data_IF_292501578836
#
_entry.id   IF_292501578836
#
_cell.length_a   1.000
_cell.length_b   1.000
_cell.length_c   1.000
_cell.angle_alpha   90.00
_cell.angle_beta   90.00
_cell.angle_gamma   90.00
#
_symmetry.space_group_name_H-M   'P 1'
#
loop_
_entity.id
_entity.type
_entity.pdbx_description
1 polymer ?
#
# COMPACT_ATOMS: atom_id res chain seq x y z
N UNK A 1 -41.42 -18.57 16.87
CA UNK A 1 -40.27 -18.97 18.12
C UNK A 1 -38.95 -18.47 17.97
N UNK A 2 -38.29 -18.16 16.62
CA UNK A 2 -36.60 -17.84 16.84
C UNK A 2 -36.71 -16.28 16.85
N UNK A 3 -37.87 -15.61 16.38
CA UNK A 3 -37.42 -13.81 16.54
C UNK A 3 -37.85 -13.40 18.43
N UNK A 4 -38.82 -14.57 19.07
CA UNK A 4 -39.04 -13.87 20.28
C UNK A 4 -38.23 -14.67 21.36
N UNK A 5 -36.86 -15.59 20.69
CA UNK A 5 -35.87 -15.90 21.60
C UNK A 5 -34.99 -15.19 21.55
N UNK A 6 -35.03 -14.51 20.30
CA UNK A 6 -33.86 -13.40 19.89
C UNK A 6 -34.64 -12.10 21.02
N UNK A 7 -35.55 -11.43 21.17
CA UNK A 7 -36.03 -10.31 21.63
C UNK A 7 -35.75 -10.64 23.31
N UNK A 8 -35.56 -12.11 24.16
CA UNK A 8 -35.95 -12.41 24.79
C UNK A 8 -34.16 -12.20 25.57
N UNK A 9 -33.19 -12.35 24.51
CA UNK A 9 -31.94 -12.43 24.58
C UNK A 9 -31.63 -11.04 24.80
N UNK A 10 -32.06 -10.18 23.83
CA UNK A 10 -31.73 -8.51 23.97
C UNK A 10 -32.24 -8.13 24.78
N UNK A 11 -33.33 -8.65 25.84
CA UNK A 11 -34.24 -7.95 27.31
C UNK A 11 -33.22 -8.42 28.34
N UNK A 12 -32.59 -10.06 28.33
CA UNK A 12 -31.53 -10.22 29.48
C UNK A 12 -30.66 -9.12 29.48
N UNK A 13 -30.10 -9.27 28.17
CA UNK A 13 -28.58 -8.50 28.05
C UNK A 13 -28.80 -7.27 28.56
N UNK A 14 -29.69 -6.70 28.03
CA UNK A 14 -30.14 -5.25 29.22
C UNK A 14 -30.60 -5.46 29.97
N UNK A 15 -31.21 -6.07 31.14
CA UNK A 15 -31.58 -6.14 32.10
C UNK A 15 -30.16 -6.21 33.00
N UNK A 16 -29.27 -6.92 32.19
CA UNK A 16 -27.55 -7.22 32.83
C UNK A 16 -26.54 -5.83 33.25
N UNK A 17 -26.82 -5.30 31.60
CA UNK A 17 -26.19 -3.92 31.61
C UNK A 17 -26.81 -2.85 32.49
N UNK A 18 -27.83 -2.85 33.09
CA UNK A 18 -28.84 -2.06 33.57
C UNK A 18 -28.45 -2.22 35.10
N UNK A 19 -28.55 -3.47 35.47
CA UNK A 19 -27.72 -4.02 36.35
C UNK A 19 -26.16 -3.49 37.10
N UNK A 20 -25.23 -3.42 35.68
CA UNK A 20 -23.57 -3.51 36.34
C UNK A 20 -23.69 -1.99 36.10
N UNK A 21 -24.33 -1.04 35.52
CA UNK A 21 -24.26 0.14 35.64
C UNK A 21 -24.87 0.93 37.25
N UNK A 22 -25.96 0.35 37.94
CA UNK A 22 -26.31 0.46 39.14
C UNK A 22 -25.18 0.08 40.24
N UNK A 23 -24.57 -0.91 40.13
CA UNK A 23 -23.19 -1.70 40.86
C UNK A 23 -21.78 -0.71 40.76
N UNK A 24 -21.51 0.02 39.32
CA UNK A 24 -21.24 0.99 39.16
C UNK A 24 -20.98 2.42 40.12
N UNK A 25 -22.35 2.98 40.24
CA UNK A 25 -22.24 3.93 40.82
C UNK A 25 -22.08 3.79 41.99
N UNK A 26 -22.00 2.71 42.70
CA UNK A 26 -21.48 2.35 44.26
C UNK A 26 -20.24 2.14 44.31
N UNK A 27 -19.53 1.97 43.51
CA UNK A 27 -18.02 1.63 44.04
C UNK A 27 -17.08 2.37 43.37
N UNK A 28 -15.87 3.00 43.68
CA UNK A 28 -14.88 3.40 43.86
C UNK A 28 -13.38 2.67 44.01
N UNK A 29 -12.82 2.72 43.25
CA UNK A 29 -11.35 2.09 42.95
C UNK A 29 -11.31 1.27 41.91
N UNK A 30 -9.58 0.03 41.69
CA UNK A 30 -9.72 -0.54 40.16
C UNK A 30 -10.80 -1.29 39.97
N UNK A 31 -11.62 -2.04 41.02
CA UNK A 31 -12.27 -2.84 40.42
C UNK A 31 -13.76 -2.66 40.01
N UNK A 32 -13.32 -0.68 39.82
CA UNK A 32 -14.67 -0.11 39.06
C UNK A 32 -14.26 0.11 37.52
N UNK A 33 -12.78 0.23 37.25
CA UNK A 33 -12.15 0.20 35.82
C UNK A 33 -12.61 -1.23 35.02
N UNK A 34 -12.35 -2.03 35.78
CA UNK A 34 -12.53 -3.69 34.97
C UNK A 34 -14.43 -3.62 35.16
N UNK A 35 -15.18 -3.30 35.77
CA UNK A 35 -16.30 -2.88 35.79
C UNK A 35 -17.02 -2.44 34.63
N UNK A 36 -16.42 -1.06 34.23
CA UNK A 36 -16.05 -0.26 33.29
C UNK A 36 -15.93 -0.96 32.06
N UNK A 37 -15.28 -1.68 31.80
CA UNK A 37 -15.15 -2.00 30.70
C UNK A 37 -15.45 -3.12 30.14
N UNK A 38 -16.30 -4.34 31.06
CA UNK A 38 -17.13 -5.11 31.06
C UNK A 38 -18.34 -4.71 30.59
N UNK A 39 -18.81 -3.44 30.71
CA UNK A 39 -20.33 -2.86 30.90
C UNK A 39 -19.98 -2.30 29.26
N UNK A 40 -18.90 -1.74 28.85
CA UNK A 40 -18.31 -1.40 27.87
C UNK A 40 -18.69 -2.46 26.51
N UNK A 41 -17.94 -3.42 27.33
CA UNK A 41 -18.19 -4.48 26.30
C UNK A 41 -19.43 -4.92 26.08
N UNK A 42 -20.76 -5.28 26.84
CA UNK A 42 -21.62 -5.56 27.38
C UNK A 42 -22.81 -4.65 26.12
N UNK A 43 -22.34 -3.51 26.43
CA UNK A 43 -23.12 -2.84 25.51
C UNK A 43 -22.75 -2.44 23.82
N UNK A 44 -21.51 -3.04 23.66
CA UNK A 44 -21.13 -3.62 21.97
C UNK A 44 -21.49 -4.78 21.78
N UNK A 45 -21.64 -5.88 22.37
CA UNK A 45 -22.35 -7.08 22.66
C UNK A 45 -23.89 -7.03 22.17
N UNK A 46 -24.41 -5.87 22.93
CA UNK A 46 -25.98 -5.72 22.53
C UNK A 46 -26.08 -5.24 21.27
N UNK A 47 -25.44 -3.91 20.94
CA UNK A 47 -25.61 -3.37 19.84
C UNK A 47 -25.80 -4.47 18.88
N UNK A 48 -24.20 -5.40 18.98
CA UNK A 48 -24.45 -6.03 17.46
C UNK A 48 -25.67 -7.26 17.75
N UNK A 49 -25.79 -7.28 18.67
CA UNK A 49 -27.02 -8.50 19.19
C UNK A 49 -28.18 -8.33 18.35
N UNK A 50 -28.43 -6.27 18.73
CA UNK A 50 -29.65 -6.02 18.64
C UNK A 50 -29.80 -5.35 17.16
N UNK A 51 -28.79 -5.87 16.25
CA UNK A 51 -28.68 -4.69 15.21
C UNK A 51 -29.85 -5.74 13.85
N UNK A 52 -30.21 -7.35 14.15
CA UNK A 52 -31.43 -7.84 13.04
C UNK A 52 -32.52 -7.44 13.75
N UNK A 53 -32.50 -7.43 15.29
CA UNK A 53 -33.96 -6.97 15.23
C UNK A 53 -34.62 -5.67 14.95
N UNK A 54 -33.24 -4.65 14.62
CA UNK A 54 -32.90 -3.57 14.33
C UNK A 54 -33.20 -3.27 12.80
N UNK A 55 -33.33 -4.41 11.96
CA UNK A 55 -33.93 -4.71 10.67
C UNK A 55 -35.03 -5.01 10.31
N UNK A 56 -35.52 -6.33 11.21
CA UNK A 56 -36.43 -6.96 11.07
C UNK A 56 -37.85 -5.86 11.89
N UNK A 57 -37.75 -5.49 12.44
CA UNK A 57 -38.99 -4.99 13.07
C UNK A 57 -39.45 -3.68 12.27
N UNK A 58 -41.07 -3.72 11.83
CA UNK A 58 -41.17 -2.16 11.38
C UNK A 58 -41.78 -1.18 11.76
N UNK A 59 -41.71 -0.14 11.23
CA UNK A 59 -42.14 1.22 12.57
C UNK A 59 -43.56 0.90 12.63
N UNK A 60 -43.65 1.19 14.11
CA UNK A 60 -45.10 1.62 14.70
C UNK A 60 -45.39 3.21 14.29
N UNK A 61 -46.98 2.87 13.65
CA UNK A 61 -47.32 3.85 13.34
C UNK A 61 -47.53 5.11 14.46
N UNK A 62 -47.03 6.22 14.45
CA UNK A 62 -46.71 7.07 16.03
C UNK A 62 -47.97 8.31 15.22
N UNK A 63 -49.11 8.47 16.07
CA UNK A 63 -49.99 9.12 15.56
C UNK A 63 -49.45 10.97 16.53
N UNK A 64 -48.93 11.90 15.57
CA UNK A 64 -48.57 13.21 16.05
C UNK A 64 -50.24 13.92 15.70
N UNK A 65 -50.11 14.79 16.43
CA UNK A 65 -50.86 15.91 16.43
C UNK A 65 -50.22 17.02 15.62
N UNK A 66 -51.29 17.15 14.66
CA UNK A 66 -50.36 18.07 13.19
C UNK A 66 -51.39 19.46 14.00
N UNK A 67 -50.60 20.70 14.29
CA UNK A 67 -50.95 21.58 14.86
C UNK A 67 -52.01 22.40 13.44
N UNK A 68 -51.11 22.09 12.77
CA UNK A 68 -51.61 23.11 11.05
C UNK A 68 -52.99 22.50 10.08
N UNK A 69 -53.64 21.50 10.91
CA UNK A 69 -54.62 20.71 10.52
C UNK A 69 -55.21 20.68 11.84
N UNK A 70 -55.12 20.84 12.95
CA UNK A 70 -56.30 20.78 14.09
C UNK A 70 -56.96 19.47 14.03
N UNK A 71 -56.58 18.27 13.79
CA UNK A 71 -56.28 16.96 13.77
C UNK A 71 -55.19 15.78 14.00
N UNK A 72 -56.18 14.70 15.04
CA UNK A 72 -54.89 13.84 14.88
C UNK A 72 -55.00 13.12 13.79
N UNK A 73 -53.73 13.20 12.80
CA UNK A 73 -53.31 12.36 11.74
C UNK A 73 -52.71 11.27 11.50
N UNK A 74 -52.70 10.02 11.40
CA UNK A 74 -51.32 8.87 11.85
C UNK A 74 -50.64 9.27 10.38
N UNK A 75 -49.58 9.89 11.14
CA UNK A 75 -48.35 10.20 10.13
C UNK A 75 -47.79 9.17 10.02
N UNK A 76 -47.59 8.28 8.43
CA UNK A 76 -46.16 7.33 8.66
C UNK A 76 -45.18 8.20 8.57
N UNK A 77 -44.21 8.40 9.71
CA UNK A 77 -43.19 8.61 9.37
C UNK A 77 -42.32 7.49 8.80
N UNK A 78 -41.80 7.43 8.24
CA UNK A 78 -40.27 6.73 7.22
C UNK A 78 -39.20 6.39 7.96
N UNK A 79 -39.29 5.92 9.42
CA UNK A 79 -38.51 5.57 10.47
C UNK A 79 -37.40 4.51 10.11
N UNK A 80 -38.15 3.44 8.98
CA UNK A 80 -37.25 2.57 8.28
C UNK A 80 -36.67 2.64 7.05
N UNK A 81 -36.96 3.45 6.18
CA UNK A 81 -36.03 4.30 5.54
C UNK A 81 -35.05 4.94 5.99
N UNK A 82 -34.68 5.83 6.63
CA UNK A 82 -34.27 6.42 7.38
C UNK A 82 -32.88 5.45 8.19
N UNK A 83 -33.63 4.50 8.83
CA UNK A 83 -32.71 3.70 9.64
C UNK A 83 -31.87 2.66 8.51
N UNK A 84 -32.08 2.32 7.44
CA UNK A 84 -31.84 1.71 6.65
C UNK A 84 -30.54 2.28 5.79
N UNK A 85 -31.00 3.24 5.21
CA UNK A 85 -29.82 4.45 5.28
C UNK A 85 -28.42 4.69 6.41
N UNK A 86 -28.65 4.55 7.51
CA UNK A 86 -28.02 5.26 8.93
C UNK A 86 -27.17 3.97 8.47
N UNK A 87 -27.72 2.64 9.03
CA UNK A 87 -26.54 1.15 9.17
C UNK A 87 -26.08 0.79 7.97
N UNK A 88 -26.79 1.26 6.41
CA UNK A 88 -26.61 1.05 5.21
C UNK A 88 -25.26 2.23 5.13
N UNK A 89 -24.86 3.05 5.76
CA UNK A 89 -24.18 3.71 5.22
C UNK A 89 -22.79 3.73 6.63
N UNK A 90 -23.23 3.23 7.68
CA UNK A 90 -22.20 2.85 8.86
C UNK A 90 -21.73 1.80 8.31
N UNK A 91 -22.23 1.08 7.53
CA UNK A 91 -21.65 -0.42 7.47
C UNK A 91 -20.24 -0.37 6.13
N UNK A 92 -20.80 0.77 5.16
CA UNK A 92 -19.76 0.71 4.31
C UNK A 92 -18.66 1.06 4.70
N UNK A 93 -18.86 2.30 5.32
CA UNK A 93 -17.74 2.81 6.36
C UNK A 93 -16.98 1.65 7.39
N UNK A 94 -17.87 1.29 8.08
CA UNK A 94 -16.73 -0.10 8.21
C UNK A 94 -16.29 -0.88 7.48
N UNK A 95 -16.52 -1.45 6.62
CA UNK A 95 -16.26 -2.21 5.64
C UNK A 95 -15.28 -1.90 5.14
N UNK A 96 -14.81 -0.62 4.40
CA UNK A 96 -13.60 0.13 3.94
C UNK A 96 -12.60 0.30 4.90
N UNK A 97 -12.94 0.52 6.20
CA UNK A 97 -12.28 0.66 7.35
C UNK A 97 -11.49 -1.10 8.26
N UNK A 98 -12.01 -1.76 7.83
CA UNK A 98 -11.66 -3.38 7.97
C UNK A 98 -10.62 -3.76 6.90
N UNK A 99 -11.10 -3.26 5.25
CA UNK A 99 -10.23 -3.93 4.27
C UNK A 99 -8.83 -3.31 4.24
N UNK A 100 -9.05 -2.15 4.72
CA UNK A 100 -7.78 -1.11 5.18
C UNK A 100 -6.67 -1.87 6.44
N UNK A 101 -7.10 -1.74 7.47
CA UNK A 101 -6.57 -2.86 8.48
C UNK A 101 -6.17 -3.77 7.78
N UNK A 102 -7.01 -4.95 6.78
CA UNK A 102 -6.38 -6.03 6.35
C UNK A 102 -4.96 -5.73 5.84
N UNK A 103 -5.19 -4.62 4.87
CA UNK A 103 -4.15 -4.24 3.93
C UNK A 103 -2.70 -4.23 4.96
N UNK A 104 -2.94 -3.28 5.96
CA UNK A 104 -1.75 -2.84 6.66
C UNK A 104 -1.20 -3.91 7.73
N UNK A 105 -1.62 -4.94 8.08
CA UNK A 105 -1.46 -5.88 8.53
C UNK A 105 -0.87 -7.09 7.31
N UNK A 106 -1.20 -7.10 6.26
CA UNK A 106 -0.77 -8.31 5.26
C UNK A 106 0.43 -7.57 4.47
N UNK A 107 0.42 -6.47 4.58
CA UNK A 107 1.42 -5.78 3.52
C UNK A 107 3.10 -5.76 4.09
N UNK A 108 3.17 -6.08 5.35
CA UNK A 108 4.68 -6.19 6.27
C UNK A 108 5.14 -8.04 5.65
N UNK A 109 3.84 -8.32 5.97
CA UNK A 109 4.12 -10.16 5.81
C UNK A 109 4.02 -11.07 4.71
N UNK A 110 3.89 -9.86 3.31
CA UNK A 110 3.83 -10.09 2.01
C UNK A 110 5.31 -9.47 1.52
N UNK A 111 5.60 -8.25 1.82
CA UNK A 111 6.31 -7.33 1.56
C UNK A 111 7.87 -6.90 2.44
N UNK A 112 7.93 -7.13 3.80
CA UNK A 112 8.58 -6.95 4.66
C UNK A 112 8.61 -5.62 5.14
N UNK A 113 9.26 -5.36 6.61
CA UNK A 113 8.87 -3.80 7.25
C UNK A 113 9.00 -2.90 5.95
N UNK A 114 7.70 -1.88 6.32
CA UNK A 114 7.71 -0.40 5.31
C UNK A 114 8.42 0.08 5.92
N UNK A 115 9.30 1.04 5.11
CA UNK A 115 10.73 1.88 5.68
C UNK A 115 9.62 3.28 5.20
N UNK A 116 8.93 3.58 6.20
CA UNK A 116 8.19 5.24 6.05
C UNK A 116 8.85 5.73 5.93
N UNK A 117 10.13 6.53 6.28
CA UNK A 117 11.29 6.97 6.67
C UNK A 117 12.51 6.58 6.12
N UNK A 118 12.85 6.37 4.76
CA UNK A 118 14.52 6.32 4.76
C UNK A 118 15.25 7.80 5.19
N UNK A 119 15.58 8.21 6.66
CA UNK A 119 16.57 9.22 6.93
C UNK A 119 17.65 8.56 6.52
N UNK A 120 17.97 8.95 5.13
CA UNK A 120 19.39 8.58 5.24
C UNK A 120 20.25 9.52 6.21
N UNK A 121 20.76 8.18 7.29
CA UNK A 121 21.56 8.08 8.10
C UNK A 121 22.90 8.19 6.27
N UNK A 122 23.70 9.15 7.18
CA UNK A 122 25.35 9.05 6.46
C UNK A 122 25.98 7.96 6.49
N UNK A 123 25.21 6.82 5.79
CA UNK A 123 25.87 5.32 6.23
C UNK A 123 27.54 5.38 6.03
N UNK A 124 27.94 5.37 6.77
CA UNK A 124 29.70 5.89 7.05
C UNK A 124 29.87 4.77 5.56
N UNK A 125 30.24 4.81 4.29
CA UNK A 125 30.98 4.52 3.10
C UNK A 125 31.60 3.48 3.96
N UNK A 126 31.07 2.37 3.64
CA UNK A 126 32.17 0.89 4.08
C UNK A 126 32.91 1.04 3.67
N UNK A 127 34.18 0.71 3.82
CA UNK A 127 35.56 0.82 3.25
C UNK A 127 35.20 -0.08 1.84
N UNK A 128 34.14 -1.03 1.96
CA UNK A 128 34.29 -2.20 0.61
C UNK A 128 33.44 -0.89 -0.51
N UNK A 129 32.69 -0.46 -0.13
CA UNK A 129 31.74 0.71 -1.36
C UNK A 129 32.79 1.79 -1.38
N UNK A 130 33.89 1.56 -0.55
CA UNK A 130 34.97 2.69 -1.26
C UNK A 130 35.68 2.43 -2.58
N UNK A 131 36.21 1.20 -2.07
CA UNK A 131 36.62 0.48 -3.31
C UNK A 131 35.99 0.48 -4.29
N UNK A 132 34.93 -0.04 -4.46
CA UNK A 132 33.95 -0.10 -5.33
C UNK A 132 33.51 1.06 -6.18
N UNK A 133 33.37 2.42 -5.42
CA UNK A 133 33.52 3.39 -6.21
C UNK A 133 34.78 3.72 -6.95
N UNK A 134 36.03 3.40 -6.15
CA UNK A 134 37.67 4.01 -6.61
C UNK A 134 37.77 3.32 -8.02
N UNK A 135 36.95 1.61 -8.05
CA UNK A 135 37.28 0.82 -9.20
C UNK A 135 36.01 1.53 -9.90
N UNK A 136 35.32 1.70 -10.12
CA UNK A 136 33.84 2.19 -10.87
C UNK A 136 34.38 3.80 -11.23
N UNK A 137 35.10 4.82 -10.30
CA UNK A 137 35.58 5.79 -10.85
C UNK A 137 36.98 5.44 -12.00
N UNK A 138 37.62 4.64 -11.55
CA UNK A 138 39.05 4.78 -12.66
C UNK A 138 38.57 4.36 -13.59
N UNK A 139 37.18 3.02 -13.85
CA UNK A 139 36.48 2.39 -15.17
C UNK A 139 36.35 3.82 -15.95
N UNK A 140 35.36 4.47 -15.47
CA UNK A 140 34.91 5.70 -16.05
C UNK A 140 35.93 6.70 -16.60
N UNK A 141 36.90 7.03 -15.89
CA UNK A 141 37.92 7.78 -16.00
C UNK A 141 39.04 7.18 -17.02
N UNK A 142 39.55 6.08 -17.05
CA UNK A 142 40.07 5.20 -18.30
C UNK A 142 40.46 5.67 -19.44
N UNK A 143 41.99 5.94 -20.18
CA UNK A 143 42.21 6.62 -21.06
C UNK A 143 40.98 5.39 -22.32
N UNK A 144 40.85 6.25 -23.40
CA UNK A 144 39.87 5.66 -24.25
C UNK A 144 41.61 5.41 -25.53
N UNK A 145 41.05 3.82 -25.66
CA UNK A 145 41.69 3.24 -26.90
C UNK A 145 41.65 2.65 -27.95
N UNK A 146 41.60 3.39 -28.89
CA UNK A 146 40.63 3.70 -30.28
C UNK A 146 40.40 2.35 -31.06
N UNK A 147 41.54 1.82 -30.85
CA UNK A 147 41.62 -0.22 -31.54
C UNK A 147 40.71 -0.56 -30.92
N UNK A 148 40.38 -0.96 -29.78
CA UNK A 148 39.28 -1.43 -29.08
C UNK A 148 38.32 -1.77 -29.38
N UNK A 149 38.02 -3.12 -29.30
CA UNK A 149 36.32 -2.98 -29.95
C UNK A 149 34.91 -2.22 -29.53
N UNK A 150 34.25 -1.81 -30.00
CA UNK A 150 33.23 -0.92 -29.70
C UNK A 150 32.18 -2.41 -29.24
N UNK A 151 31.79 -2.42 -27.88
CA UNK A 151 30.85 -3.41 -27.68
C UNK A 151 29.55 -2.99 -28.17
N UNK A 152 28.34 -4.15 -28.60
CA UNK A 152 27.11 -3.84 -29.17
C UNK A 152 26.40 -4.98 -29.04
N UNK A 153 25.42 -3.98 -27.74
CA UNK A 153 23.98 -4.60 -27.72
C UNK A 153 22.97 -4.91 -28.41
N UNK A 154 23.20 -6.75 -28.64
CA UNK A 154 21.88 -7.44 -29.30
C UNK A 154 20.79 -7.41 -29.06
N UNK A 155 20.81 -7.88 -27.59
CA UNK A 155 19.06 -8.49 -27.24
C UNK A 155 19.25 -7.44 -25.60
N UNK A 156 17.83 -7.61 -25.24
CA UNK A 156 17.54 -7.57 -23.92
C UNK A 156 16.36 -8.26 -23.75
N UNK A 157 16.24 -9.61 -22.82
CA UNK A 157 15.36 -10.01 -22.57
C UNK A 157 14.66 -9.48 -20.77
N UNK A 158 13.43 -9.28 -21.35
CA UNK A 158 12.37 -9.05 -19.98
C UNK A 158 12.41 -10.74 -19.23
N UNK A 159 12.70 -10.91 -18.13
CA UNK A 159 12.71 -11.44 -16.82
C UNK A 159 11.39 -11.47 -15.84
N UNK A 160 10.86 -12.56 -15.21
CA UNK A 160 9.87 -12.08 -14.50
C UNK A 160 9.71 -11.36 -12.88
N UNK A 161 9.65 -10.58 -12.76
CA UNK A 161 9.77 -9.34 -11.62
C UNK A 161 10.25 -8.22 -11.99
N UNK A 162 10.47 -8.22 -13.29
CA UNK A 162 10.76 -6.99 -13.69
C UNK A 162 12.20 -7.09 -14.03
N UNK A 163 12.66 -7.89 -13.68
CA UNK A 163 14.49 -8.13 -14.12
C UNK A 163 14.63 -8.23 -15.27
N UNK A 164 15.77 -7.88 -15.61
CA UNK A 164 16.23 -7.66 -17.45
C UNK A 164 17.11 -8.38 -17.69
N UNK A 165 17.51 -8.98 -18.83
CA UNK A 165 19.10 -9.58 -19.29
C UNK A 165 19.14 -8.76 -20.52
N UNK A 166 20.77 -8.59 -20.23
CA UNK A 166 21.38 -7.92 -21.84
C UNK A 166 22.44 -8.61 -22.34
N UNK A 167 22.47 -8.83 -23.56
CA UNK A 167 23.17 -9.20 -24.33
C UNK A 167 24.15 -8.33 -25.03
N UNK A 168 25.10 -8.92 -25.64
CA UNK A 168 25.84 -8.33 -26.56
C UNK A 168 26.89 -8.74 -27.14
N UNK A 169 28.15 -8.10 -27.81
CA UNK A 169 29.43 -8.82 -28.52
C UNK A 169 30.35 -7.47 -27.66
N UNK A 170 31.31 -7.68 -27.49
CA UNK A 170 32.73 -6.63 -27.41
C UNK A 170 34.27 -8.16 -27.90
N UNK A 171 34.78 -7.21 -27.34
CA UNK A 171 36.28 -7.53 -27.24
C UNK A 171 36.57 -8.57 -25.97
N UNK A 172 36.83 -10.43 -26.64
CA UNK A 172 37.13 -11.05 -25.81
C UNK A 172 37.71 -10.52 -24.07
N UNK A 173 37.83 -11.55 -23.36
CA UNK A 173 38.24 -10.97 -21.90
C UNK A 173 38.81 -9.92 -21.87
N UNK A 174 37.74 -9.44 -22.15
CA UNK A 174 37.72 -7.97 -21.26
C UNK A 174 36.71 -7.48 -20.36
N UNK A 175 36.23 -6.63 -19.93
CA UNK A 175 34.62 -6.46 -19.11
C UNK A 175 33.53 -5.47 -19.67
N UNK A 176 33.03 -5.94 -19.35
CA UNK A 176 31.77 -4.83 -20.18
C UNK A 176 31.45 -4.18 -19.08
N UNK A 177 31.29 -2.87 -19.51
CA UNK A 177 30.23 -1.75 -18.45
C UNK A 177 28.96 -1.15 -19.22
N UNK A 178 28.00 -1.14 -18.47
CA UNK A 178 26.64 -0.90 -19.19
C UNK A 178 26.40 0.27 -18.06
N UNK A 179 26.08 1.59 -19.14
CA UNK A 179 25.67 2.40 -18.37
C UNK A 179 23.87 2.51 -18.75
N UNK A 180 23.11 2.28 -17.37
CA UNK A 180 22.05 2.87 -18.09
C UNK A 180 21.23 4.39 -16.92
N UNK A 181 20.44 5.23 -18.08
CA UNK A 181 20.29 6.35 -17.53
C UNK A 181 18.71 6.01 -16.66
N UNK A 182 18.66 6.42 -15.76
CA UNK A 182 17.78 6.45 -14.46
C UNK A 182 17.99 8.28 -14.29
N UNK A 183 17.09 8.40 -13.02
CA UNK A 183 17.18 9.12 -12.01
C UNK A 183 18.55 9.23 -11.54
N UNK A 184 19.05 8.42 -11.42
CA UNK A 184 20.57 8.13 -11.17
C UNK A 184 21.52 7.22 -11.98
N UNK A 185 22.73 7.25 -13.19
CA UNK A 185 23.20 6.04 -13.67
C UNK A 185 23.15 4.77 -12.78
N UNK A 186 22.78 3.96 -13.80
CA UNK A 186 23.08 2.53 -12.44
C UNK A 186 23.93 1.89 -13.78
N UNK A 187 25.03 1.90 -12.83
CA UNK A 187 26.37 1.02 -13.77
C UNK A 187 26.15 -0.50 -13.39
N UNK A 188 26.54 -1.15 -14.82
CA UNK A 188 26.20 -2.53 -14.63
C UNK A 188 28.02 -3.49 -14.98
N UNK A 189 28.58 -3.85 -14.40
CA UNK A 189 29.69 -4.81 -14.89
C UNK A 189 29.56 -6.13 -15.01
N UNK A 190 30.42 -6.43 -16.36
CA UNK A 190 29.91 -7.92 -16.70
C UNK A 190 31.47 -8.77 -17.63
N UNK A 191 31.50 -9.61 -18.00
CA UNK A 191 32.77 -10.29 -18.25
C UNK A 191 32.34 -10.57 -19.89
N UNK A 192 33.46 -10.38 -20.87
CA UNK A 192 33.02 -10.63 -21.68
C UNK A 192 34.02 -12.08 -22.04
N UNK A 193 32.95 -13.38 -22.55
CA UNK A 193 33.75 -14.43 -22.70
C UNK A 193 35.10 -14.61 -23.77
N UNK A 194 35.36 -15.72 -24.35
CA UNK A 194 36.76 -15.72 -25.16
C UNK A 194 35.38 -15.84 -26.38
N UNK A 195 34.56 -15.78 -26.61
CA UNK A 195 34.13 -15.72 -28.21
C UNK A 195 33.30 -14.37 -28.45
N UNK A 196 33.68 -13.28 -27.48
CA UNK A 196 33.39 -11.89 -27.46
C UNK A 196 31.85 -11.89 -26.86
N UNK A 197 31.21 -12.64 -26.59
CA UNK A 197 29.62 -12.83 -26.04
C UNK A 197 29.96 -12.29 -24.24
N UNK A 198 29.16 -11.63 -24.04
CA UNK A 198 28.68 -10.98 -22.48
C UNK A 198 27.21 -11.14 -22.37
N UNK A 199 26.79 -11.01 -21.27
CA UNK A 199 25.62 -11.10 -20.65
C UNK A 199 25.14 -10.58 -18.95
N UNK A 200 25.03 -10.06 -18.59
CA UNK A 200 25.00 -9.09 -17.77
C UNK A 200 22.94 -8.81 -17.20
N UNK A 201 22.80 -9.13 -15.63
CA UNK A 201 21.68 -9.16 -15.02
C UNK A 201 21.38 -7.98 -14.69
N UNK A 202 20.09 -7.42 -14.68
CA UNK A 202 20.13 -6.41 -13.78
C UNK A 202 18.49 -6.90 -12.51
N UNK A 203 19.02 -7.52 -11.58
CA UNK A 203 17.90 -7.45 -10.56
C UNK A 203 16.96 -6.29 -9.97
N UNK A 204 15.91 -6.60 -9.89
CA UNK A 204 15.15 -5.16 -9.47
C UNK A 204 15.19 -5.24 -7.73
N UNK A 205 15.73 -6.45 -7.82
CA UNK A 205 15.39 -6.24 -5.60
C UNK A 205 16.55 -5.79 -5.56
N UNK A 206 18.09 -5.27 -6.22
CA UNK A 206 18.97 -4.96 -6.06
C UNK A 206 19.37 -3.54 -6.27
N UNK A 207 18.62 -3.23 -7.43
CA UNK A 207 18.74 -1.91 -8.22
C UNK A 207 17.31 -1.48 -8.73
N UNK A 208 16.38 -0.38 -8.06
CA UNK A 208 15.20 -0.56 -8.95
C UNK A 208 15.31 1.02 -9.92
N UNK A 209 14.78 0.34 -11.16
CA UNK A 209 14.76 1.34 -12.23
C UNK A 209 13.47 1.41 -12.38
N UNK A 210 13.31 3.24 -12.72
CA UNK A 210 12.39 3.56 -12.74
C UNK A 210 11.04 3.01 -13.91
N UNK A 211 9.93 3.68 -13.47
CA UNK A 211 8.97 3.07 -15.20
C UNK A 211 9.50 4.34 -15.79
N UNK A 212 9.27 4.06 -17.71
CA UNK A 212 9.80 5.15 -18.57
C UNK A 212 10.92 4.29 -19.13
N UNK A 213 11.16 5.38 -21.01
CA UNK A 213 12.17 5.35 -21.37
C UNK A 213 13.88 5.27 -20.74
N UNK A 214 14.06 4.33 -20.58
CA UNK A 214 15.78 4.05 -20.46
C UNK A 214 16.56 4.19 -21.63
N UNK A 215 17.54 4.60 -21.61
CA UNK A 215 18.84 4.33 -22.54
C UNK A 215 20.03 3.70 -22.08
N UNK A 216 20.44 3.30 -22.68
CA UNK A 216 21.78 2.18 -22.67
C UNK A 216 22.94 2.46 -23.19
N UNK A 217 24.35 2.71 -22.70
CA UNK A 217 25.24 2.70 -23.12
C UNK A 217 26.02 1.86 -22.70
N UNK A 218 27.18 1.12 -23.58
CA UNK A 218 28.55 0.06 -23.58
C UNK A 218 29.55 0.54 -23.42
N UNK A 219 30.69 0.25 -22.64
CA UNK A 219 31.95 0.36 -23.08
C UNK A 219 32.35 -0.92 -22.62
N UNK A 220 34.07 -1.40 -23.30
CA UNK A 220 34.86 -2.42 -23.05
C UNK A 220 35.91 -1.93 -22.44
N UNK A 221 36.13 -2.63 -21.26
CA UNK A 221 37.36 -2.01 -19.91
C UNK A 221 38.35 -3.34 -20.46
N UNK A 222 39.53 -3.42 -20.44
CA UNK A 222 41.00 -4.12 -20.34
C UNK A 222 41.57 -3.60 -19.17
N UNK A 223 41.32 -4.79 -18.18
CA UNK A 223 42.25 -4.28 -16.73
C UNK A 223 43.47 -4.45 -16.98
N UNK A 224 43.81 -5.31 -17.42
CA UNK A 224 45.40 -4.99 -17.75
C UNK A 224 45.74 -4.24 -17.81
N UNK A 225 45.41 -3.31 -19.14
CA UNK A 225 46.39 -2.52 -19.83
C UNK A 225 45.37 -1.25 -19.17
N UNK A 226 44.47 -1.15 -18.09
CA UNK A 226 43.50 0.26 -17.99
C UNK A 226 42.99 1.27 -18.90
N UNK A 227 42.85 0.59 -19.78
CA UNK A 227 41.97 1.30 -21.00
C UNK A 227 40.71 0.95 -21.46
N UNK A 228 39.70 1.59 -21.83
CA UNK A 228 38.35 1.76 -22.51
C UNK A 228 38.05 1.83 -23.90
N UNK A 229 37.36 1.32 -24.33
CA UNK A 229 36.70 1.42 -25.48
C UNK A 229 35.81 3.30 -25.74
N UNK A 230 35.62 3.49 -27.02
CA UNK A 230 34.86 4.07 -27.74
C UNK A 230 33.02 3.56 -26.73
N UNK A 231 32.34 4.65 -26.79
CA UNK A 231 31.19 4.50 -25.82
C UNK A 231 30.90 3.74 -27.14
N UNK A 232 29.36 2.73 -26.65
CA UNK A 232 28.64 2.13 -28.19
C UNK A 232 27.39 3.14 -28.23
N UNK A 233 26.97 2.81 -29.25
CA UNK A 233 25.52 3.55 -29.66
C UNK A 233 24.63 3.11 -28.63
N UNK A 234 23.76 4.54 -28.53
CA UNK A 234 22.72 4.79 -27.51
C UNK A 234 21.28 4.00 -28.04
N UNK A 235 21.69 2.77 -27.26
CA UNK A 235 19.79 2.02 -27.14
C UNK A 235 19.15 2.12 -26.57
N UNK A 236 17.95 1.66 -26.64
CA UNK A 236 16.26 2.76 -25.62
C UNK A 236 15.74 1.13 -25.50
N UNK A 237 15.00 1.33 -23.89
CA UNK A 237 14.12 0.43 -23.75
C UNK A 237 13.33 0.80 -23.03
N UNK A 238 12.03 0.63 -23.04
CA UNK A 238 11.01 0.98 -22.25
C UNK A 238 10.91 -0.02 -20.59
N UNK A 239 11.40 0.44 -19.49
CA UNK A 239 10.66 -0.49 -18.38
C UNK A 239 9.30 -0.20 -18.11
N UNK A 240 8.55 -1.05 -17.89
CA UNK A 240 7.19 -0.69 -17.40
C UNK A 240 7.08 -1.72 -16.14
N UNK A 241 6.87 -1.09 -14.59
CA UNK A 241 6.17 -1.59 -13.43
C UNK A 241 5.13 -2.48 -13.54
N UNK A 242 5.27 -3.50 -12.45
CA UNK A 242 4.54 -4.32 -12.25
C UNK A 242 2.98 -3.93 -12.14
N UNK A 243 1.67 -4.09 -11.85
CA UNK A 243 0.87 -3.43 -11.71
C UNK A 243 0.77 -3.93 -10.75
N UNK A 244 1.00 -4.36 -9.13
CA UNK A 244 0.87 -4.29 -8.21
C UNK A 244 1.71 -2.87 -7.64
N UNK A 245 2.65 -2.62 -8.45
CA UNK A 245 3.54 -1.57 -8.00
C UNK A 245 2.88 -0.07 -8.30
N UNK A 246 2.51 0.01 -9.51
CA UNK A 246 1.54 1.08 -9.84
C UNK A 246 -0.11 0.90 -8.88
N UNK A 247 -0.42 -0.08 -8.31
CA UNK A 247 -1.71 0.28 -7.51
C UNK A 247 -1.20 0.61 -6.18
N UNK A 248 -0.14 0.23 -5.40
CA UNK A 248 0.47 0.54 -4.73
C UNK A 248 1.29 2.48 -4.33
N UNK A 249 1.84 2.42 -5.39
CA UNK A 249 2.28 4.33 -6.03
C UNK A 249 0.80 5.01 -5.64
N UNK A 250 0.16 4.53 -6.05
CA UNK A 250 -1.32 5.07 -5.98
C UNK A 250 -2.14 5.03 -4.72
N UNK A 251 -1.66 4.49 -3.59
CA UNK A 251 -2.01 3.79 -2.48
C UNK A 251 -2.31 5.18 -1.49
N UNK A 252 -0.79 6.09 -1.33
CA UNK A 252 -0.84 7.74 -1.06
C UNK A 252 -2.32 8.15 -1.12
N UNK A 253 -2.15 8.48 -2.50
CA UNK A 253 -3.89 9.33 -3.12
C UNK A 253 -4.64 8.23 -2.42
N UNK A 254 -4.97 7.14 -3.18
CA UNK A 254 -5.76 6.66 -2.50
C UNK A 254 -6.30 7.09 -0.53
N UNK A 255 -5.21 6.95 0.19
CA UNK A 255 -5.42 7.43 1.27
C UNK A 255 -5.75 9.11 2.03
N UNK A 256 -5.26 9.97 1.11
CA UNK A 256 -5.41 10.95 1.22
C UNK A 256 -7.35 11.04 0.72
N UNK A 257 -7.25 10.66 -0.83
CA UNK A 257 -9.02 10.35 -1.25
C UNK A 257 -9.95 10.16 -0.26
N UNK A 258 -9.86 9.11 0.45
CA UNK A 258 -10.12 8.27 1.41
C UNK A 258 -10.91 9.05 2.43
N UNK A 259 -9.97 10.08 2.91
CA UNK A 259 -10.65 11.17 3.91
C UNK A 259 -11.61 11.57 3.43
N UNK A 260 -11.79 12.61 2.58
CA UNK A 260 -12.14 13.62 1.76
C UNK A 260 -13.31 12.80 1.41
N UNK A 261 -13.36 11.42 0.93
CA UNK A 261 -14.64 10.94 1.26
C UNK A 261 -15.54 10.86 2.39
N UNK A 262 -14.75 10.56 3.09
CA UNK A 262 -15.50 10.53 4.71
C UNK A 262 -15.88 11.69 5.37
N UNK A 263 -15.33 12.36 4.97
CA UNK A 263 -15.56 14.22 4.95
C UNK A 263 -17.44 14.41 4.86
N UNK A 264 -16.92 14.28 3.50
CA UNK A 264 -18.21 14.56 2.30
C UNK A 264 -19.70 13.65 2.58
N UNK A 265 -19.16 12.34 3.21
CA UNK A 265 -20.31 11.82 3.59
C UNK A 265 -20.82 11.67 4.64
N UNK A 266 -19.70 12.36 5.52
CA UNK A 266 -20.16 13.20 7.23
C UNK A 266 -21.43 14.06 6.90
N UNK A 267 -20.79 14.91 5.81
CA UNK A 267 -21.31 16.40 5.82
C UNK A 267 -22.81 16.16 5.43
N UNK A 268 -22.89 14.91 4.28
CA UNK A 268 -24.08 14.70 4.08
C UNK A 268 -24.99 14.09 4.51
N UNK A 269 -24.83 13.16 5.22
CA UNK A 269 -25.34 12.80 6.28
C UNK A 269 -25.88 13.53 7.44
N UNK A 270 -25.24 14.75 7.56
CA UNK A 270 -25.80 15.63 8.94
C UNK A 270 -25.99 16.47 8.23
N UNK A 271 -26.84 16.74 6.95
CA UNK A 271 -27.53 17.50 6.01
C UNK A 271 -28.75 16.83 6.70
N UNK A 272 -29.24 15.40 5.63
CA UNK A 272 -29.96 14.30 5.57
C UNK A 272 -30.85 13.73 7.33
N UNK A 273 -29.97 14.46 7.98
CA UNK A 273 -30.45 14.15 9.64
C UNK A 273 -31.52 15.62 9.74
N UNK A 274 -30.56 16.54 9.73
CA UNK A 274 -31.69 18.05 10.09
C UNK A 274 -32.59 17.73 9.54
#
# INVERSE_FOLDING_TARGET
>A
MLQARWLNLVLILTSRIYEQKQQLTRRSGFKAIFNVFNLIFLELLLSFVSLPLYVGMKSSRVTAYLEEKSDYTKINFDYNLRRILTLTSVSVIFFIWLVKLLLIILAPVIFGPIQLYSVSDLKSVDLLQEEVIMSETGIQTAKVFDEMIIPELTKIDKLRGGDYRFYGIGQPQTKIVLLISDSQTIILVGDIDDQGEWQVDLVRDELKLSEGNHSILAFGFDEEKEVRSQLSYRQYFKSQDILINKLLKNSDIFINSSITIIIILGIFLTILTL
#
